data_IF_069797086192
#
_entry.id   IF_069797086192
#
_cell.length_a   1.000
_cell.length_b   1.000
_cell.length_c   1.000
_cell.angle_alpha   90.00
_cell.angle_beta   90.00
_cell.angle_gamma   90.00
#
_symmetry.space_group_name_H-M   'P 1'
#
loop_
_entity.id
_entity.type
_entity.pdbx_description
1 polymer ?
#
# COMPACT_ATOMS: atom_id res chain seq x y z
N UNK A 1 26.02 -23.30 -0.77
CA UNK A 1 24.45 -23.71 -0.27
C UNK A 1 23.61 -23.26 -0.57
N UNK A 2 22.30 -23.69 -1.51
CA UNK A 2 20.96 -22.90 -2.01
C UNK A 2 20.45 -22.78 -0.70
N UNK A 3 19.45 -21.79 -0.74
CA UNK A 3 19.08 -21.26 0.51
C UNK A 3 17.50 -21.75 0.62
N UNK A 4 16.82 -21.75 1.98
CA UNK A 4 15.78 -22.73 1.67
C UNK A 4 14.75 -22.00 1.28
N UNK A 5 14.79 -20.89 1.45
CA UNK A 5 13.32 -19.81 0.49
C UNK A 5 14.28 -18.70 -0.12
N UNK A 6 14.07 -18.37 -1.34
CA UNK A 6 14.78 -16.90 -2.25
C UNK A 6 13.36 -16.01 -2.28
N UNK A 7 13.46 -14.84 -1.68
CA UNK A 7 12.81 -13.98 -1.94
C UNK A 7 13.45 -12.65 -3.08
N UNK A 8 12.56 -12.51 -3.70
CA UNK A 8 12.18 -11.41 -5.38
C UNK A 8 12.20 -9.91 -4.67
N UNK A 9 13.32 -9.36 -4.16
CA UNK A 9 12.85 -7.78 -4.30
C UNK A 9 13.09 -7.48 -2.25
N UNK A 10 14.14 -6.50 -1.94
CA UNK A 10 14.24 -6.08 -0.71
C UNK A 10 12.78 -4.79 -0.07
N UNK A 11 11.64 -4.59 -0.37
CA UNK A 11 10.88 -3.66 -0.26
C UNK A 11 9.99 -4.34 0.93
N UNK A 12 8.96 -3.63 1.61
CA UNK A 12 8.30 -3.95 2.66
C UNK A 12 7.76 -5.80 2.68
N UNK A 13 7.38 -6.18 1.58
CA UNK A 13 6.49 -7.19 1.62
C UNK A 13 7.81 -8.36 2.16
N UNK A 14 9.27 -8.18 1.04
CA UNK A 14 10.29 -9.22 1.43
C UNK A 14 11.57 -9.04 2.57
N UNK A 15 11.10 -7.25 2.31
CA UNK A 15 12.07 -7.52 4.17
C UNK A 15 10.94 -8.39 5.27
N UNK A 16 10.01 -8.23 5.26
CA UNK A 16 9.16 -8.38 6.50
C UNK A 16 9.07 -9.58 6.83
N UNK A 17 8.69 -10.74 5.17
CA UNK A 17 9.11 -11.98 4.87
C UNK A 17 10.61 -12.56 5.22
N UNK A 18 11.04 -11.96 4.99
CA UNK A 18 12.78 -11.96 5.59
C UNK A 18 12.79 -12.54 7.00
N UNK A 19 12.65 -11.45 7.44
CA UNK A 19 12.60 -11.53 9.33
C UNK A 19 11.48 -12.23 9.40
N UNK A 20 10.53 -13.28 9.38
CA UNK A 20 9.41 -13.41 9.52
C UNK A 20 9.91 -15.13 9.74
N UNK A 21 10.73 -15.57 8.39
CA UNK A 21 11.28 -16.99 8.36
C UNK A 21 12.46 -16.72 8.29
N UNK A 22 13.66 -15.89 8.70
CA UNK A 22 15.08 -16.08 9.65
C UNK A 22 14.95 -16.34 10.62
N UNK A 23 13.74 -15.66 11.30
CA UNK A 23 13.47 -16.02 12.96
C UNK A 23 13.17 -17.15 13.24
N UNK A 24 12.33 -18.07 12.46
CA UNK A 24 12.17 -19.67 12.31
C UNK A 24 13.12 -20.17 11.62
N UNK A 25 14.47 -20.15 11.80
CA UNK A 25 15.52 -20.37 11.22
C UNK A 25 16.00 -21.43 9.98
N UNK A 26 14.97 -20.92 8.89
CA UNK A 26 15.11 -20.91 7.26
C UNK A 26 16.17 -19.99 7.03
N UNK A 27 17.41 -20.43 5.89
CA UNK A 27 18.05 -19.82 5.06
C UNK A 27 17.40 -19.07 4.36
N UNK A 28 17.60 -17.38 4.41
CA UNK A 28 16.45 -16.62 3.29
C UNK A 28 17.33 -16.39 2.40
N UNK A 29 17.37 -16.11 1.18
CA UNK A 29 18.27 -15.19 0.32
C UNK A 29 17.11 -14.36 -0.75
N UNK A 30 17.71 -12.81 -0.51
CA UNK A 30 17.05 -12.05 -0.90
C UNK A 30 17.81 -11.67 -1.82
N UNK A 31 17.02 -11.49 -2.94
CA UNK A 31 17.95 -10.80 -3.95
C UNK A 31 17.15 -8.82 -4.28
N UNK A 32 17.86 -8.16 -4.71
CA UNK A 32 17.38 -7.20 -4.86
C UNK A 32 17.98 -6.05 -6.43
N UNK A 33 17.01 -5.51 -7.27
CA UNK A 33 17.70 -5.15 -8.60
C UNK A 33 18.59 -3.94 -8.40
N UNK A 34 18.42 -3.14 -7.48
CA UNK A 34 18.29 -1.66 -7.36
C UNK A 34 19.11 -1.94 -6.08
N UNK A 35 20.36 -0.42 -5.81
CA UNK A 35 21.39 -0.27 -4.56
C UNK A 35 19.99 0.78 -3.40
N UNK A 36 20.08 0.13 -2.22
CA UNK A 36 19.74 1.26 -1.60
C UNK A 36 20.42 2.69 -1.04
N UNK A 37 20.35 3.48 -0.96
CA UNK A 37 18.21 4.40 -0.70
C UNK A 37 18.37 4.54 -2.04
N UNK A 38 17.15 3.71 -2.71
CA UNK A 38 16.23 3.67 -3.55
C UNK A 38 14.82 4.41 -3.63
N UNK A 39 14.38 5.38 -4.57
CA UNK A 39 12.57 6.26 -4.25
C UNK A 39 11.93 4.78 -4.66
N UNK A 40 10.56 4.83 -3.77
CA UNK A 40 9.72 4.11 -3.97
C UNK A 40 8.81 5.20 -3.77
N UNK A 41 7.52 4.95 -4.25
CA UNK A 41 6.38 5.45 -3.96
C UNK A 41 5.32 5.02 -2.46
N UNK A 42 4.29 5.42 -2.12
CA UNK A 42 3.10 4.43 -1.04
C UNK A 42 4.45 4.90 0.40
N UNK A 43 3.97 6.18 0.71
CA UNK A 43 4.97 6.98 1.75
C UNK A 43 4.17 7.23 3.07
N UNK A 44 2.93 7.42 2.45
CA UNK A 44 1.68 7.11 3.79
C UNK A 44 1.47 6.09 4.50
N UNK A 45 1.41 5.40 5.71
CA UNK A 45 1.18 3.77 6.18
C UNK A 45 -0.38 4.07 6.90
N UNK A 46 -0.68 3.03 7.35
CA UNK A 46 -1.80 2.42 7.91
C UNK A 46 -1.90 2.10 9.22
N UNK A 47 -2.56 2.28 10.41
CA UNK A 47 -2.09 1.84 11.66
C UNK A 47 -1.75 0.30 11.76
N UNK A 48 -2.51 -0.55 10.91
CA UNK A 48 -2.79 -1.81 10.38
C UNK A 48 -1.13 -2.38 10.32
N UNK A 49 -0.31 -1.34 9.07
CA UNK A 49 0.95 -1.56 8.78
C UNK A 49 1.57 -1.62 10.52
N UNK A 50 1.28 -0.70 11.51
CA UNK A 50 2.28 -0.39 12.65
C UNK A 50 2.28 -1.82 13.22
N UNK A 51 0.82 -2.50 13.58
CA UNK A 51 0.34 -3.79 13.73
C UNK A 51 1.17 -4.74 13.66
N UNK A 52 1.68 -4.83 12.15
CA UNK A 52 1.95 -5.89 11.14
C UNK A 52 3.29 -5.89 11.60
N UNK A 53 4.48 -5.11 11.79
CA UNK A 53 5.48 -4.09 12.24
C UNK A 53 5.75 -4.87 13.38
N UNK A 54 4.33 -5.22 14.41
CA UNK A 54 4.75 -5.56 16.02
C UNK A 54 4.97 -6.76 15.64
N UNK A 55 3.65 -7.06 15.04
CA UNK A 55 3.81 -8.42 15.24
C UNK A 55 4.84 -9.60 14.72
N UNK A 56 5.68 -8.82 13.73
CA UNK A 56 6.88 -9.00 13.01
C UNK A 56 8.25 -8.79 13.97
N UNK A 57 7.83 -7.80 15.15
CA UNK A 57 9.53 -7.00 15.90
C UNK A 57 10.14 -6.14 15.51
N UNK A 58 9.55 -5.43 14.46
CA UNK A 58 10.13 -4.59 14.02
C UNK A 58 9.29 -3.15 14.11
N UNK A 59 8.40 -3.08 14.75
CA UNK A 59 7.82 -1.41 15.26
C UNK A 59 9.02 -0.93 15.75
N UNK A 60 9.72 -1.81 16.95
CA UNK A 60 10.42 -0.48 17.59
C UNK A 60 11.61 -0.01 16.78
N UNK A 61 12.19 -0.39 16.49
CA UNK A 61 13.67 -0.11 14.72
C UNK A 61 12.82 0.78 14.06
N UNK A 62 11.37 0.60 13.59
CA UNK A 62 10.64 1.71 12.89
C UNK A 62 10.46 3.16 13.57
N UNK A 63 10.17 2.97 14.69
CA UNK A 63 10.08 4.21 16.07
C UNK A 63 11.46 4.53 16.20
N UNK A 64 12.54 3.92 16.22
CA UNK A 64 13.97 4.53 16.11
C UNK A 64 14.14 5.67 15.01
N UNK A 65 13.59 5.37 13.91
CA UNK A 65 13.70 6.01 12.52
C UNK A 65 13.38 7.28 12.51
N UNK A 66 12.89 7.25 13.50
CA UNK A 66 12.28 9.25 13.31
C UNK A 66 11.39 9.26 12.44
N UNK A 67 10.33 8.56 12.06
CA UNK A 67 9.69 9.00 10.60
C UNK A 67 8.24 10.07 11.45
N UNK A 68 7.55 10.41 10.50
CA UNK A 68 6.75 11.71 11.12
C UNK A 68 5.53 10.49 11.26
N UNK A 69 4.71 10.88 12.42
CA UNK A 69 3.43 9.93 13.40
C UNK A 69 2.69 10.60 12.57
N UNK A 70 2.12 9.39 12.23
CA UNK A 70 0.47 9.34 12.00
C UNK A 70 -0.68 8.85 12.61
N UNK A 71 -1.69 9.73 12.97
CA UNK A 71 -2.84 9.17 13.91
C UNK A 71 -3.89 9.51 13.05
N UNK A 72 -4.14 9.67 11.67
CA UNK A 72 -5.31 9.59 10.78
C UNK A 72 -5.07 10.40 9.15
N UNK A 73 -6.54 10.31 8.80
CA UNK A 73 -6.32 11.15 7.38
C UNK A 73 -7.48 12.44 7.60
N UNK A 74 -7.02 13.17 6.83
CA UNK A 74 -7.95 14.27 6.75
C UNK A 74 -8.47 14.34 5.08
N UNK A 75 -9.74 14.51 4.63
CA UNK A 75 -10.43 14.44 3.64
C UNK A 75 -10.96 16.05 3.51
N UNK A 76 -10.50 16.68 2.09
CA UNK A 76 -10.81 17.98 1.73
C UNK A 76 -11.90 17.96 0.66
N UNK A 77 -12.73 18.78 0.44
CA UNK A 77 -13.66 19.23 -0.80
C UNK A 77 -12.94 20.22 -0.64
N UNK A 78 -14.34 21.03 -1.72
CA UNK A 78 -14.43 22.48 -2.11
C UNK A 78 -15.14 23.01 -1.18
N UNK A 79 -16.02 22.70 -0.03
CA UNK A 79 -17.09 22.84 0.96
C UNK A 79 -16.85 22.24 2.15
N UNK A 80 -16.09 20.92 2.29
CA UNK A 80 -16.24 20.26 3.42
C UNK A 80 -14.36 20.13 3.68
N UNK A 81 -14.87 19.88 4.99
CA UNK A 81 -13.59 18.98 5.46
C UNK A 81 -13.63 17.83 6.19
N UNK A 82 -13.57 16.64 6.14
CA UNK A 82 -13.58 15.29 7.01
C UNK A 82 -12.69 14.92 8.18
N UNK A 83 -12.65 14.71 8.84
CA UNK A 83 -11.47 13.57 9.60
C UNK A 83 -11.85 12.20 10.48
N UNK A 84 -10.71 11.68 10.08
CA UNK A 84 -10.71 10.42 10.38
C UNK A 84 -9.45 10.25 11.46
N UNK A 85 -10.01 9.81 12.65
CA UNK A 85 -9.15 9.60 13.72
C UNK A 85 -8.69 8.22 14.17
N UNK A 86 -7.97 7.71 13.57
CA UNK A 86 -7.08 5.42 13.71
C UNK A 86 -7.68 5.48 15.46
N UNK A 87 -7.27 5.98 16.20
CA UNK A 87 -8.05 5.59 17.49
C UNK A 87 -9.16 5.29 17.86
N UNK A 88 -10.16 6.32 17.17
CA UNK A 88 -11.63 5.99 17.31
C UNK A 88 -12.18 4.88 16.29
N UNK A 89 -11.45 3.94 15.59
CA UNK A 89 -11.41 2.98 14.87
C UNK A 89 -12.63 1.89 15.46
N UNK A 90 -13.38 1.15 14.68
CA UNK A 90 -13.98 0.33 15.18
C UNK A 90 -13.02 -1.20 15.68
N UNK A 91 -12.29 -1.84 14.77
CA UNK A 91 -11.62 -3.05 15.10
C UNK A 91 -10.42 -2.71 16.48
N UNK A 92 -10.24 -3.80 16.87
CA UNK A 92 -9.04 -3.61 17.78
C UNK A 92 -7.95 -3.75 17.44
N UNK A 93 -6.83 -2.96 18.14
CA UNK A 93 -5.17 -2.91 17.53
C UNK A 93 -4.96 -1.63 18.05
N UNK A 94 -3.31 -1.14 17.31
CA UNK A 94 -2.95 0.24 17.10
C UNK A 94 -3.88 0.95 16.29
N UNK A 95 -3.68 2.73 16.82
CA UNK A 95 -4.15 3.72 16.29
C UNK A 95 -3.53 4.67 15.57
N UNK A 96 -2.77 4.25 15.25
CA UNK A 96 -1.21 4.90 14.86
C UNK A 96 -0.13 4.15 14.08
N UNK A 97 0.22 4.40 12.93
CA UNK A 97 1.08 4.32 12.20
C UNK A 97 2.15 6.00 12.09
N UNK A 98 2.99 5.42 10.54
CA UNK A 98 3.94 6.66 10.38
C UNK A 98 4.02 7.19 8.50
N UNK A 99 4.21 8.25 8.25
CA UNK A 99 4.17 8.27 6.90
C UNK A 99 5.68 8.73 7.07
N UNK A 100 6.36 8.40 5.62
CA UNK A 100 7.92 7.69 5.53
C UNK A 100 8.24 8.12 3.99
N UNK A 101 10.19 8.50 4.25
CA UNK A 101 10.61 8.79 3.12
C UNK A 101 11.12 7.23 2.64
N UNK A 102 10.24 6.75 1.81
CA UNK A 102 10.74 4.87 1.75
C UNK A 102 11.85 4.29 1.30
N UNK A 103 12.61 5.39 0.64
CA UNK A 103 13.91 4.98 0.65
C UNK A 103 14.94 4.88 1.90
N UNK A 104 14.76 5.34 2.99
CA UNK A 104 15.27 4.90 4.08
C UNK A 104 14.11 3.90 5.09
N UNK A 105 12.71 4.16 4.67
CA UNK A 105 11.92 2.90 5.44
C UNK A 105 12.22 1.60 4.49
N UNK A 106 12.29 1.30 3.56
CA UNK A 106 12.90 0.49 2.58
C UNK A 106 14.09 -0.40 3.35
N UNK A 107 15.11 0.38 3.52
CA UNK A 107 16.40 -0.25 3.68
C UNK A 107 16.24 -0.48 5.09
N UNK A 108 15.49 0.64 6.43
CA UNK A 108 15.79 -0.13 7.36
C UNK A 108 15.24 -1.39 7.58
N UNK A 109 13.94 -2.16 6.76
CA UNK A 109 13.88 -3.41 7.13
C UNK A 109 14.64 -3.65 6.69
N UNK A 110 15.04 -3.77 5.31
CA UNK A 110 16.23 -4.65 5.11
C UNK A 110 17.05 -4.92 5.65
N UNK A 111 17.79 -4.11 6.31
CA UNK A 111 18.85 -4.34 7.14
C UNK A 111 18.34 -4.87 8.75
N UNK A 112 17.28 -4.83 9.35
CA UNK A 112 16.61 -5.40 10.37
C UNK A 112 16.78 -7.08 9.67
N UNK A 113 16.40 -7.48 8.30
CA UNK A 113 16.29 -8.99 7.97
C UNK A 113 17.57 -9.37 7.67
N UNK A 114 18.93 -8.17 7.30
CA UNK A 114 20.16 -8.74 7.44
C UNK A 114 20.12 -8.97 9.25
N UNK A 115 20.66 -8.53 9.67
CA UNK A 115 20.98 -8.59 11.23
C UNK A 115 20.53 -9.72 11.92
N UNK A 116 18.99 -10.40 11.41
CA UNK A 116 18.45 -11.41 11.57
C UNK A 116 19.30 -12.76 10.87
N UNK A 117 20.07 -12.45 10.17
CA UNK A 117 20.78 -13.57 9.42
C UNK A 117 20.01 -14.01 8.08
N UNK A 118 19.33 -13.13 7.10
CA UNK A 118 18.70 -13.14 6.11
C UNK A 118 20.40 -12.58 5.03
N UNK A 119 19.90 -13.05 4.28
CA UNK A 119 21.54 -13.00 2.62
C UNK A 119 20.73 -11.84 2.18
N UNK A 120 20.99 -10.83 2.12
CA UNK A 120 20.18 -9.67 1.11
C UNK A 120 21.34 -8.94 0.54
N UNK A 121 21.12 -9.67 -0.88
CA UNK A 121 22.14 -9.19 -2.28
C UNK A 121 21.70 -8.13 -3.16
N UNK A 122 22.22 -6.84 -3.49
CA UNK A 122 22.14 -5.87 -4.21
C UNK A 122 22.28 -6.24 -5.63
N UNK A 123 22.04 -5.33 -6.45
CA UNK A 123 22.35 -5.68 -7.98
C UNK A 123 22.32 -6.68 -8.60
N UNK A 124 21.26 -7.24 -8.52
CA UNK A 124 21.00 -9.21 -8.46
C UNK A 124 19.62 -8.83 -8.83
N UNK A 125 19.16 -8.91 -10.14
CA UNK A 125 18.00 -9.02 -11.22
C UNK A 125 17.59 -10.80 -11.40
N UNK A 126 16.37 -10.85 -11.42
CA UNK A 126 15.95 -12.53 -11.55
C UNK A 126 15.02 -12.33 -13.31
N UNK A 127 15.95 -13.43 -13.89
CA UNK A 127 15.86 -12.92 -15.64
C UNK A 127 15.11 -14.32 -15.75
N UNK A 128 15.12 -15.92 -15.24
CA UNK A 128 14.63 -16.56 -15.22
C UNK A 128 13.93 -17.46 -14.19
N UNK A 129 13.12 -18.43 -14.17
CA UNK A 129 12.69 -19.28 -13.52
C UNK A 129 11.67 -20.66 -14.08
N UNK A 130 12.26 -21.44 -13.66
CA UNK A 130 11.78 -22.49 -13.74
C UNK A 130 10.97 -23.50 -12.80
N UNK A 131 9.92 -23.51 -12.43
CA UNK A 131 8.66 -24.19 -11.74
C UNK A 131 7.82 -25.42 -12.22
N UNK A 132 8.60 -26.55 -13.17
CA UNK A 132 8.32 -27.59 -13.48
C UNK A 132 8.56 -28.78 -12.97
N UNK A 133 10.08 -28.13 -12.38
CA UNK A 133 10.71 -29.94 -11.48
C UNK A 133 9.60 -29.40 -9.96
N UNK A 134 10.47 -30.75 -9.06
CA UNK A 134 9.87 -31.07 -7.76
C UNK A 134 10.64 -29.40 -6.62
N UNK A 135 11.33 -28.72 -7.11
CA UNK A 135 11.98 -27.33 -6.33
C UNK A 135 12.05 -26.47 -7.66
N UNK A 136 11.94 -24.99 -7.49
CA UNK A 136 12.32 -23.79 -8.75
C UNK A 136 13.43 -23.68 -8.95
N UNK A 137 13.91 -23.57 -10.10
CA UNK A 137 15.22 -23.25 -10.40
C UNK A 137 15.43 -21.56 -10.87
N UNK A 138 16.02 -20.59 -9.85
CA UNK A 138 16.18 -19.31 -10.67
C UNK A 138 17.58 -19.02 -10.74
N UNK A 139 17.30 -18.53 -11.83
CA UNK A 139 18.56 -17.95 -13.23
C UNK A 139 18.50 -16.52 -12.28
N UNK A 140 19.79 -15.92 -11.84
CA UNK A 140 19.99 -14.53 -11.46
C UNK A 140 20.80 -13.82 -11.93
N UNK A 141 21.03 -12.73 -12.73
CA UNK A 141 22.14 -11.98 -13.40
C UNK A 141 22.67 -10.45 -12.24
N UNK A 142 24.12 -10.67 -12.26
CA UNK A 142 24.43 -9.34 -11.04
C UNK A 142 25.12 -8.40 -12.11
N UNK A 143 24.95 -6.85 -11.31
CA UNK A 143 25.52 -6.08 -12.13
C UNK A 143 26.72 -6.40 -13.35
N UNK A 144 27.61 -7.00 -12.80
CA UNK A 144 29.06 -7.26 -13.89
C UNK A 144 28.58 -8.57 -14.72
N UNK A 145 26.92 -8.49 -15.12
CA UNK A 145 26.69 -9.34 -15.95
C UNK A 145 26.81 -11.03 -16.08
N UNK A 146 27.41 -11.82 -15.07
CA UNK A 146 27.06 -13.16 -14.83
C UNK A 146 25.83 -13.47 -14.14
N UNK A 147 25.65 -14.75 -14.66
CA UNK A 147 24.70 -15.54 -14.91
C UNK A 147 24.95 -16.62 -13.41
N UNK A 148 24.06 -16.41 -12.47
CA UNK A 148 23.58 -17.11 -11.57
C UNK A 148 22.43 -18.19 -11.34
N UNK A 149 22.75 -19.46 -10.69
CA UNK A 149 21.64 -20.30 -10.90
C UNK A 149 21.30 -20.93 -9.13
N UNK A 150 20.21 -20.38 -8.86
CA UNK A 150 19.72 -20.83 -7.54
C UNK A 150 18.60 -21.91 -7.28
N UNK A 151 18.60 -22.61 -6.26
CA UNK A 151 17.64 -23.96 -6.48
C UNK A 151 17.13 -24.04 -5.10
N UNK A 152 16.49 -22.74 -4.33
CA UNK A 152 15.78 -22.49 -3.14
C UNK A 152 14.45 -23.79 -3.33
N UNK A 153 14.21 -24.38 -2.04
CA UNK A 153 12.92 -24.75 -1.90
C UNK A 153 11.55 -24.34 -1.90
N UNK A 154 11.24 -22.86 -2.08
CA UNK A 154 10.47 -21.92 -2.17
C UNK A 154 10.89 -20.96 -2.74
N UNK A 155 10.06 -19.90 -3.39
CA UNK A 155 10.31 -18.90 -3.90
C UNK A 155 9.09 -17.80 -3.52
N UNK A 156 9.57 -16.83 -3.16
CA UNK A 156 8.58 -15.61 -2.86
C UNK A 156 8.91 -14.27 -3.61
N UNK A 157 7.80 -14.20 -4.44
CA UNK A 157 7.72 -12.89 -5.66
C UNK A 157 7.36 -11.66 -4.64
N UNK A 158 8.28 -10.38 -3.69
CA UNK A 158 8.05 -9.45 -3.28
C UNK A 158 8.65 -8.01 -4.31
N UNK A 159 8.82 -8.59 -5.50
CA UNK A 159 9.27 -7.06 -6.70
C UNK A 159 8.51 -6.42 -6.87
N UNK A 160 7.29 -5.90 -6.38
CA UNK A 160 6.43 -5.19 -6.11
C UNK A 160 6.06 -4.40 -7.22
N UNK A 161 6.33 -3.42 -7.82
CA UNK A 161 5.78 -3.12 -9.67
C UNK A 161 6.63 -3.33 -10.31
N UNK A 162 7.89 -4.32 -9.91
CA UNK A 162 8.52 -4.88 -10.85
C UNK A 162 8.02 -6.65 -11.37
N UNK A 163 6.86 -6.98 -10.43
CA UNK A 163 5.76 -7.85 -11.14
C UNK A 163 6.80 -9.03 -11.50
N UNK A 164 8.09 -9.55 -10.91
CA UNK A 164 9.11 -10.53 -11.76
C UNK A 164 8.36 -11.82 -12.09
N UNK A 165 7.53 -12.75 -11.32
CA UNK A 165 7.10 -14.34 -11.62
C UNK A 165 6.03 -13.91 -12.33
N UNK A 166 5.12 -13.04 -11.55
CA UNK A 166 3.82 -12.48 -12.52
C UNK A 166 3.76 -12.61 -14.50
N UNK A 167 5.39 -11.90 -14.64
CA UNK A 167 6.13 -11.98 -16.13
C UNK A 167 6.26 -12.90 -16.70
N UNK A 168 7.13 -13.46 -16.40
CA UNK A 168 7.98 -14.78 -16.34
C UNK A 168 7.14 -16.20 -16.07
N UNK A 169 6.25 -15.82 -15.39
CA UNK A 169 5.03 -16.70 -15.67
C UNK A 169 3.61 -16.70 -16.55
N UNK A 170 3.70 -15.83 -16.99
CA UNK A 170 2.71 -15.28 -17.69
C UNK A 170 1.32 -15.42 -16.71
N UNK A 171 0.99 -14.80 -15.24
CA UNK A 171 0.27 -14.68 -14.51
C UNK A 171 -0.52 -13.44 -14.79
N UNK A 172 -0.04 -12.29 -15.48
CA UNK A 172 -0.47 -10.65 -15.27
C UNK A 172 -1.62 -11.08 -15.77
N UNK A 173 -3.03 -9.85 -15.81
CA UNK A 173 -3.61 -9.81 -16.06
C UNK A 173 -4.36 -8.76 -15.95
N UNK A 174 -5.24 -7.89 -17.10
CA UNK A 174 -5.10 -6.42 -16.73
C UNK A 174 -6.40 -6.53 -15.75
N UNK A 175 -6.68 -5.19 -15.55
CA UNK A 175 -7.06 -4.15 -14.09
C UNK A 175 -8.53 -3.68 -14.45
N UNK A 176 -9.32 -4.15 -13.51
CA UNK A 176 -10.68 -3.51 -14.09
C UNK A 176 -10.28 -2.42 -13.72
N UNK A 177 -9.92 -1.43 -12.73
CA UNK A 177 -9.92 -0.15 -12.94
C UNK A 177 -9.75 0.30 -14.09
N UNK A 178 -10.05 1.36 -14.46
CA UNK A 178 -9.85 2.50 -15.26
C UNK A 178 -8.30 2.97 -15.39
N UNK A 179 -7.42 3.55 -16.53
CA UNK A 179 -6.19 4.01 -16.50
C UNK A 179 -5.90 5.18 -15.80
N UNK A 180 -5.40 5.44 -14.84
CA UNK A 180 -5.16 6.71 -14.08
C UNK A 180 -3.49 7.09 -14.20
N UNK A 181 -3.26 8.41 -14.19
CA UNK A 181 -1.77 8.86 -14.17
C UNK A 181 -1.55 9.78 -12.69
N UNK A 182 -0.40 9.36 -11.99
CA UNK A 182 -0.43 10.47 -10.75
C UNK A 182 0.94 11.30 -10.94
N UNK A 183 1.12 12.38 -10.62
CA UNK A 183 2.24 13.08 -10.88
C UNK A 183 2.60 13.26 -9.72
N UNK A 184 3.59 13.67 -8.95
CA UNK A 184 4.03 13.52 -7.68
C UNK A 184 5.55 14.22 -7.57
N UNK A 185 6.02 14.85 -6.54
CA UNK A 185 7.24 15.34 -6.27
C UNK A 185 7.35 15.64 -4.75
N UNK A 186 8.52 15.42 -4.23
CA UNK A 186 9.08 15.88 -2.99
C UNK A 186 8.80 17.36 -2.70
N UNK A 187 8.48 18.27 -1.58
CA UNK A 187 8.70 19.66 -1.62
C UNK A 187 9.34 19.87 -0.49
N UNK A 188 10.17 21.02 -0.29
CA UNK A 188 9.64 21.83 0.91
C UNK A 188 8.75 22.41 1.19
N UNK A 189 7.73 22.35 2.32
CA UNK A 189 6.67 22.42 1.83
C UNK A 189 5.95 23.79 2.09
N UNK A 190 6.94 24.64 2.96
CA UNK A 190 6.96 25.84 3.61
C UNK A 190 5.26 26.12 4.34
N UNK A 191 4.97 25.21 4.79
CA UNK A 191 3.82 25.33 5.34
C UNK A 191 3.85 26.24 6.80
N UNK A 192 3.22 26.50 7.54
CA UNK A 192 2.93 27.74 8.39
C UNK A 192 2.66 26.35 9.79
N UNK A 193 3.61 26.88 10.96
CA UNK A 193 3.20 26.03 11.90
C UNK A 193 1.59 25.85 12.82
N UNK A 194 0.80 24.93 12.52
CA UNK A 194 -0.22 25.22 13.11
C UNK A 194 -1.60 25.56 12.07
N UNK A 195 -1.28 25.51 11.04
CA UNK A 195 -2.02 26.11 10.03
C UNK A 195 -2.32 24.45 8.95
N UNK A 196 -2.06 23.50 9.49
CA UNK A 196 -2.32 21.98 9.05
C UNK A 196 -1.62 21.24 10.19
N UNK A 197 -2.35 20.14 10.50
CA UNK A 197 -2.47 18.38 11.38
C UNK A 197 -1.16 17.63 10.36
N UNK A 198 0.18 18.08 10.61
CA UNK A 198 0.99 16.81 10.02
C UNK A 198 1.17 15.61 10.49
N UNK A 199 0.44 15.32 11.98
CA UNK A 199 0.41 13.59 12.14
C UNK A 199 -1.45 13.42 11.24
N UNK A 200 -1.56 13.60 10.15
CA UNK A 200 -2.60 13.44 8.99
C UNK A 200 -1.91 13.61 7.84
N UNK A 201 -2.41 12.35 6.90
CA UNK A 201 -2.22 12.41 5.56
C UNK A 201 -3.74 13.84 5.05
N UNK A 202 -3.26 14.58 4.43
CA UNK A 202 -4.53 15.28 3.04
C UNK A 202 -4.96 14.38 2.48
N UNK A 203 -5.80 14.22 1.63
CA UNK A 203 -6.48 13.67 0.48
C UNK A 203 -7.53 14.78 -0.03
N UNK A 204 -7.12 15.58 -1.15
CA UNK A 204 -7.81 16.26 -1.66
C UNK A 204 -8.65 15.82 -2.52
N UNK A 205 -10.04 16.77 -2.58
CA UNK A 205 -10.72 16.30 -4.13
C UNK A 205 -10.73 17.36 -4.95
N UNK A 206 -10.68 17.27 -6.26
CA UNK A 206 -10.46 18.31 -7.16
C UNK A 206 -12.01 18.92 -7.02
N UNK A 207 -12.04 20.38 -6.89
CA UNK A 207 -13.80 21.11 -7.66
C UNK A 207 -14.49 20.72 -8.62
N UNK A 208 -13.59 20.74 -9.52
CA UNK A 208 -14.24 20.59 -10.85
C UNK A 208 -14.40 19.07 -11.69
N UNK A 209 -12.92 18.44 -11.54
CA UNK A 209 -13.38 16.96 -11.26
C UNK A 209 -12.95 15.83 -10.37
N UNK A 210 -13.97 15.17 -9.89
CA UNK A 210 -14.33 14.66 -8.69
C UNK A 210 -14.17 13.47 -8.86
N UNK A 211 -12.92 12.79 -9.69
CA UNK A 211 -12.55 12.04 -10.00
C UNK A 211 -10.57 12.22 -9.87
N UNK A 212 -10.21 13.25 -9.79
CA UNK A 212 -9.00 13.55 -9.61
C UNK A 212 -9.20 13.60 -8.23
N UNK A 213 -8.23 13.90 -7.63
CA UNK A 213 -7.60 13.88 -5.81
C UNK A 213 -6.28 14.01 -6.06
N UNK A 214 -5.91 14.62 -4.65
CA UNK A 214 -4.55 14.94 -4.53
C UNK A 214 -4.19 14.21 -3.26
N UNK A 215 -2.95 14.41 -2.69
CA UNK A 215 -2.53 13.77 -1.41
C UNK A 215 -1.38 15.12 -0.95
N UNK A 216 -1.10 15.52 0.27
CA UNK A 216 0.11 15.78 0.62
C UNK A 216 0.35 14.94 2.54
N UNK A 217 1.30 14.63 2.25
CA UNK A 217 1.95 13.61 3.24
C UNK A 217 3.63 14.48 3.62
N UNK A 218 3.07 15.14 4.80
CA UNK A 218 3.99 15.38 5.80
C UNK A 218 5.12 14.36 6.21
N UNK A 219 6.58 14.85 6.16
CA UNK A 219 7.78 14.20 6.94
C UNK A 219 8.52 15.43 8.18
N UNK A 220 8.51 14.67 8.61
CA UNK A 220 9.70 15.60 9.91
C UNK A 220 9.89 16.86 9.76
N UNK A 221 11.22 16.48 8.99
CA UNK A 221 12.04 17.87 8.28
C UNK A 221 11.39 18.83 7.60
N UNK A 222 10.04 19.07 7.74
CA UNK A 222 9.68 20.43 7.03
C UNK A 222 9.29 19.94 5.01
N UNK A 223 9.65 18.80 5.21
CA UNK A 223 8.86 18.35 3.70
C UNK A 223 7.75 17.44 3.51
N UNK A 224 7.23 17.58 2.44
CA UNK A 224 6.67 16.55 2.09
C UNK A 224 6.07 16.19 0.39
N UNK A 225 5.40 14.80 0.60
CA UNK A 225 5.28 14.47 -0.36
C UNK A 225 4.15 14.65 -1.01
N UNK A 226 4.26 15.37 -2.34
CA UNK A 226 2.79 16.52 -2.60
C UNK A 226 2.87 15.49 -4.02
N UNK A 227 1.36 15.35 -4.71
CA UNK A 227 1.10 14.72 -5.79
C UNK A 227 -0.41 14.57 -5.78
N UNK A 228 -0.84 14.63 -7.33
CA UNK A 228 -2.29 14.34 -7.87
C UNK A 228 -2.40 13.29 -8.61
N UNK A 229 -3.59 12.49 -8.49
CA UNK A 229 -4.16 11.70 -9.48
C UNK A 229 -4.98 11.77 -10.48
N UNK A 230 -5.49 11.81 -11.54
CA UNK A 230 -6.26 11.84 -12.67
C UNK A 230 -6.78 10.84 -13.67
N UNK A 231 -8.00 10.91 -14.87
CA UNK A 231 -7.45 10.65 -16.12
C UNK A 231 -6.43 10.60 -16.38
N UNK A 232 -5.74 10.00 -17.47
CA UNK A 232 -5.16 10.10 -19.08
C UNK A 232 -5.59 11.42 -19.46
N UNK A 233 -6.73 11.32 -19.94
CA UNK A 233 -7.20 12.46 -20.67
C UNK A 233 -7.17 13.67 -20.08
N UNK A 234 -7.46 14.17 -18.66
CA UNK A 234 -6.93 14.78 -17.78
C UNK A 234 -5.49 15.69 -17.76
N UNK A 235 -5.00 14.30 -17.72
CA UNK A 235 -3.05 14.86 -17.90
C UNK A 235 -3.14 15.26 -19.10
N UNK A 236 -3.21 14.80 -20.03
CA UNK A 236 -3.62 15.38 -21.39
C UNK A 236 -3.90 16.30 -21.81
N UNK A 237 -4.80 17.29 -21.12
CA UNK A 237 -4.89 18.85 -21.59
C UNK A 237 -3.85 19.50 -20.77
N UNK A 238 -2.48 19.38 -20.16
CA UNK A 238 -1.99 19.89 -19.60
C UNK A 238 -0.82 20.36 -20.38
N UNK A 239 -0.35 21.66 -20.61
CA UNK A 239 0.90 22.12 -21.69
C UNK A 239 1.78 22.53 -20.62
N UNK A 240 3.04 22.57 -21.28
CA UNK A 240 4.33 23.29 -20.86
C UNK A 240 5.17 22.09 -20.12
N UNK A 241 6.36 22.34 -19.59
CA UNK A 241 6.84 21.71 -18.67
C UNK A 241 6.21 20.46 -17.89
N UNK A 242 7.15 19.68 -17.08
CA UNK A 242 6.60 18.73 -16.14
C UNK A 242 6.25 18.87 -15.12
N UNK A 243 6.96 20.22 -14.71
CA UNK A 243 6.96 21.18 -13.43
C UNK A 243 5.96 22.22 -13.28
N UNK A 244 5.47 22.69 -14.29
CA UNK A 244 4.26 23.26 -15.07
C UNK A 244 3.26 22.92 -15.05
N UNK A 245 3.24 21.77 -15.12
CA UNK A 245 1.68 20.45 -15.77
C UNK A 245 1.67 20.05 -14.40
N UNK A 246 2.61 19.83 -13.83
CA UNK A 246 2.45 19.70 -12.21
C UNK A 246 1.59 20.82 -10.68
N UNK A 247 2.40 21.95 -11.42
CA UNK A 247 1.85 23.23 -10.25
C UNK A 247 0.51 23.58 -10.86
N UNK A 248 -0.02 23.33 -12.27
CA UNK A 248 -1.08 23.21 -12.98
C UNK A 248 -2.15 22.83 -12.21
N UNK A 249 -1.73 21.55 -11.80
CA UNK A 249 -2.42 20.49 -11.25
C UNK A 249 -2.73 21.12 -9.87
N UNK A 250 -2.12 21.28 -8.88
CA UNK A 250 -2.12 21.93 -7.78
C UNK A 250 -3.01 23.29 -7.40
N UNK A 251 -2.77 24.15 -8.65
CA UNK A 251 -3.54 25.25 -8.69
C UNK A 251 -5.11 25.16 -8.74
N UNK A 252 -5.45 23.69 -9.37
CA UNK A 252 -7.09 23.27 -10.01
C UNK A 252 -7.65 23.14 -8.37
N UNK A 253 -6.89 22.82 -7.38
CA UNK A 253 -7.39 22.48 -5.73
C UNK A 253 -7.05 23.76 -4.83
N UNK A 254 -7.95 24.84 -4.97
CA UNK A 254 -7.95 26.26 -4.12
C UNK A 254 -6.77 25.67 -2.65
N UNK A 255 -7.58 25.40 -2.01
CA UNK A 255 -7.54 24.85 -0.86
C UNK A 255 -6.16 24.60 -0.56
N UNK A 256 -5.80 23.90 -1.28
CA UNK A 256 -4.27 23.27 -1.88
C UNK A 256 -3.44 23.92 -1.87
N UNK A 257 -3.55 24.97 -2.80
CA UNK A 257 -2.54 25.60 -3.60
C UNK A 257 -2.34 26.75 -2.46
N UNK A 258 -3.75 27.67 -1.57
CA UNK A 258 -3.31 28.42 -0.86
C UNK A 258 -2.15 27.56 0.17
N UNK A 259 -2.05 26.22 0.49
CA UNK A 259 -1.71 25.74 2.00
C UNK A 259 -0.09 25.50 1.77
N UNK A 260 0.36 25.19 0.24
CA UNK A 260 1.57 25.16 -0.17
C UNK A 260 2.53 25.83 -1.46
N UNK A 261 1.51 27.24 -1.17
CA UNK A 261 1.94 28.48 -2.01
C UNK A 261 3.15 28.92 -1.84
N UNK A 262 4.14 28.68 -0.95
CA UNK A 262 5.87 28.59 -0.88
C UNK A 262 6.59 27.56 -1.00
N UNK A 263 6.01 26.37 -1.74
CA UNK A 263 6.35 24.75 -1.59
C UNK A 263 7.52 24.96 -3.05
N UNK A 264 8.52 24.43 -2.46
CA UNK A 264 9.65 24.25 -3.33
C UNK A 264 9.88 22.31 -3.88
N UNK A 265 9.99 22.88 -5.40
CA UNK A 265 10.25 20.91 -5.92
C UNK A 265 11.99 20.94 -4.98
N UNK A 266 11.90 19.57 -4.23
CA UNK A 266 13.36 19.43 -4.21
C UNK A 266 14.13 17.61 -4.80
N UNK A 267 13.29 17.38 -5.84
CA UNK A 267 13.26 16.73 -6.63
C UNK A 267 12.65 16.85 -8.08
N UNK A 268 12.91 15.90 -9.16
CA UNK A 268 12.21 16.09 -10.41
C UNK A 268 10.89 15.37 -9.99
N UNK A 269 9.87 16.18 -10.93
CA UNK A 269 8.71 15.98 -10.58
C UNK A 269 8.64 14.02 -11.44
N UNK A 270 8.09 13.20 -11.03
CA UNK A 270 7.82 12.16 -11.28
C UNK A 270 6.29 12.06 -11.65
N UNK A 271 6.32 10.56 -12.65
CA UNK A 271 5.04 10.23 -13.14
C UNK A 271 4.70 8.77 -12.81
N UNK A 272 3.73 8.36 -12.60
CA UNK A 272 3.51 7.10 -13.08
C UNK A 272 1.82 6.90 -13.23
N UNK A 273 1.93 5.99 -14.64
CA UNK A 273 1.22 5.87 -14.88
C UNK A 273 0.42 4.30 -15.20
N UNK A 274 -0.57 3.90 -15.20
CA UNK A 274 -1.50 2.60 -15.53
C UNK A 274 -0.73 1.72 -14.51
N UNK A 275 -0.87 1.90 -12.53
CA UNK A 275 -0.63 1.07 -12.32
C UNK A 275 -1.16 0.01 -11.17
N UNK A 276 -2.67 0.51 -11.50
CA UNK A 276 -3.47 -0.76 -11.11
C UNK A 276 -3.27 -2.19 -11.91
N UNK A 277 -3.19 -3.57 -11.52
CA UNK A 277 -2.76 -4.44 -11.53
C UNK A 277 -3.05 -5.95 -11.04
N UNK A 278 -3.93 -6.90 -11.59
CA UNK A 278 -4.47 -8.46 -11.33
C UNK A 278 -3.36 -9.63 -11.84
N UNK A 279 -3.64 -10.34 -10.97
CA UNK A 279 -3.25 -11.95 -11.52
C UNK A 279 -4.10 -13.11 -11.40
N UNK A 280 -3.29 -13.84 -12.43
CA UNK A 280 -4.71 -15.28 -12.27
C UNK A 280 -4.38 -16.03 -11.34
N UNK A 281 -3.19 -15.81 -10.56
CA UNK A 281 -3.02 -16.64 -9.86
C UNK A 281 -2.09 -16.09 -8.51
N UNK A 282 -2.37 -15.88 -6.75
CA UNK A 282 -1.38 -15.90 -6.24
C UNK A 282 -0.23 -16.32 -6.13
N UNK A 283 -0.27 -17.71 -6.42
CA UNK A 283 0.42 -19.06 -6.10
C UNK A 283 0.56 -20.12 -6.99
N UNK A 284 1.42 -20.83 -6.89
CA UNK A 284 1.44 -21.89 -7.74
C UNK A 284 3.02 -23.05 -7.10
N UNK A 285 2.71 -23.84 -7.65
CA UNK A 285 3.91 -24.88 -7.40
C UNK A 285 5.54 -24.41 -6.86
N UNK A 286 5.92 -24.11 -6.00
CA UNK A 286 7.23 -23.53 -5.52
C UNK A 286 7.43 -22.40 -5.04
N UNK A 287 6.34 -21.49 -5.44
CA UNK A 287 6.04 -19.96 -5.23
C UNK A 287 4.85 -19.82 -5.02
N UNK A 288 5.16 -18.03 -4.26
CA UNK A 288 3.74 -16.89 -4.23
C UNK A 288 4.13 -15.50 -4.47
N UNK A 289 3.37 -14.81 -4.64
CA UNK A 289 3.17 -13.50 -5.32
C UNK A 289 3.10 -12.63 -3.78
N UNK A 290 3.15 -11.68 -3.46
CA UNK A 290 3.39 -10.51 -2.10
C UNK A 290 3.72 -9.30 -2.23
N UNK A 291 2.18 -8.97 -2.55
CA UNK A 291 1.94 -7.35 -2.42
C UNK A 291 1.47 -6.92 -3.54
N UNK A 292 2.43 -5.59 -4.38
CA UNK A 292 2.31 -5.20 -5.21
C UNK A 292 2.71 -6.03 -6.91
N UNK A 293 2.85 -7.36 -6.39
CA UNK A 293 3.83 -8.69 -7.22
C UNK A 293 2.77 -9.04 -8.01
N UNK A 294 1.98 -9.26 -7.14
CA UNK A 294 0.34 -9.76 -6.82
C UNK A 294 -0.80 -8.86 -7.35
N UNK A 295 -1.07 -8.09 -6.96
CA UNK A 295 -2.13 -7.22 -6.40
C UNK A 295 -1.50 -5.75 -6.31
N UNK A 296 -2.36 -4.62 -6.84
CA UNK A 296 -2.29 -3.42 -6.72
C UNK A 296 -3.50 -2.64 -7.46
N UNK A 297 -4.12 -2.06 -6.04
CA UNK A 297 -5.47 -1.35 -6.62
C UNK A 297 -5.37 0.10 -6.81
N UNK A 298 -5.02 0.77 -5.94
CA UNK A 298 -4.96 2.07 -6.29
C UNK A 298 -4.41 2.73 -5.08
N UNK A 299 -3.43 4.27 -5.22
CA UNK A 299 -3.00 5.06 -3.58
C UNK A 299 -3.48 5.76 -3.12
N UNK A 300 -5.22 6.04 -3.28
CA UNK A 300 -6.19 6.66 -2.34
C UNK A 300 -6.06 6.83 -1.30
N UNK A 301 -6.02 5.08 -0.68
CA UNK A 301 -6.15 4.51 0.79
C UNK A 301 -5.28 4.49 1.65
N UNK A 302 -3.78 4.31 0.44
CA UNK A 302 -2.29 4.05 1.14
C UNK A 302 -2.43 2.70 1.73
N UNK A 303 -2.78 2.12 0.91
CA UNK A 303 -3.51 -0.03 1.19
C UNK A 303 -1.95 -0.98 0.44
N UNK A 304 -1.40 -0.16 -0.36
CA UNK A 304 -0.42 -1.03 -0.75
C UNK A 304 0.77 -1.49 0.25
N UNK A 305 1.18 -0.68 1.46
CA UNK A 305 2.52 -1.61 2.09
C UNK A 305 1.89 -2.19 3.40
N UNK A 306 0.37 -2.06 3.55
CA UNK A 306 -0.43 -2.86 4.39
C UNK A 306 -0.91 -4.33 3.54
N UNK A 307 -0.91 -4.37 2.50
CA UNK A 307 -1.42 -5.64 1.84
C UNK A 307 -0.07 -6.31 1.53
N UNK A 308 1.41 -5.25 1.32
CA UNK A 308 2.13 -6.41 1.02
C UNK A 308 3.17 -6.98 2.34
N UNK A 309 2.41 -6.25 3.43
CA UNK A 309 3.26 -6.68 4.72
C UNK A 309 2.30 -8.13 5.45
N UNK A 310 1.06 -7.87 5.13
CA UNK A 310 -0.39 -8.87 5.50
C UNK A 310 0.27 -9.99 4.30
N UNK A 311 0.61 -10.09 2.80
CA UNK A 311 0.54 -11.18 2.10
C UNK A 311 1.87 -11.59 2.91
N UNK A 312 2.99 -11.02 3.47
CA UNK A 312 4.15 -11.25 3.83
C UNK A 312 3.64 -12.59 5.03
N UNK A 313 3.39 -11.81 6.27
CA UNK A 313 2.79 -12.50 7.47
C UNK A 313 1.78 -13.90 6.41
N UNK A 314 1.37 -13.78 5.84
CA UNK A 314 0.37 -15.02 5.72
C UNK A 314 1.32 -16.24 4.71
N UNK A 315 2.28 -15.42 3.97
CA UNK A 315 2.90 -16.34 3.58
C UNK A 315 3.92 -17.82 4.03
N UNK A 316 4.26 -16.40 5.15
CA UNK A 316 5.48 -16.97 5.97
C UNK A 316 4.96 -18.24 7.23
N UNK A 317 3.46 -17.84 7.19
CA UNK A 317 3.12 -18.71 8.23
C UNK A 317 2.79 -20.18 7.46
N UNK A 318 1.99 -20.40 6.26
CA UNK A 318 1.82 -21.62 5.33
C UNK A 318 2.94 -21.82 5.00
N UNK A 319 4.37 -21.41 4.52
CA UNK A 319 5.56 -21.52 3.87
C UNK A 319 5.96 -21.98 5.11
N UNK A 320 6.13 -22.06 6.20
CA UNK A 320 7.06 -22.95 7.86
C UNK A 320 6.51 -23.80 7.89
N UNK A 321 5.27 -24.31 7.65
CA UNK A 321 4.14 -25.59 8.10
C UNK A 321 4.96 -26.14 7.10
N UNK A 322 4.63 -25.76 5.60
CA UNK A 322 4.83 -26.74 4.33
C UNK A 322 6.33 -26.96 4.01
N UNK A 323 7.42 -26.33 4.94
CA UNK A 323 8.59 -26.66 5.12
C UNK A 323 9.08 -27.55 6.19
N UNK A 324 8.27 -27.59 7.71
CA UNK A 324 8.46 -28.22 8.54
C UNK A 324 7.72 -30.01 7.67
N UNK A 325 7.20 -29.86 6.28
CA UNK A 325 6.45 -31.51 5.91
C UNK A 325 4.70 -31.21 6.17
N UNK A 326 4.29 -30.36 6.89
CA UNK A 326 2.97 -30.20 7.35
C UNK A 326 2.18 -30.47 5.14
N UNK A 327 1.04 -31.01 4.99
CA UNK A 327 0.45 -30.57 3.65
C UNK A 327 -0.62 -29.45 4.46
N UNK A 328 -0.47 -28.03 3.32
CA UNK A 328 -0.97 -27.20 3.27
C UNK A 328 -1.57 -26.99 2.10
N UNK A 329 -2.66 -26.35 2.33
CA UNK A 329 -3.66 -25.57 0.94
C UNK A 329 -3.62 -24.02 1.16
N UNK A 330 -2.39 -23.66 0.21
CA UNK A 330 -1.91 -21.82 0.26
C UNK A 330 -3.11 -21.55 -0.91
N UNK A 331 -4.27 -21.87 -1.38
CA UNK A 331 -5.80 -21.10 -1.90
C UNK A 331 -6.66 -21.22 -0.53
N UNK A 332 -6.65 -21.96 0.12
CA UNK A 332 -7.26 -21.45 1.52
C UNK A 332 -6.70 -20.83 2.74
N UNK A 333 -5.67 -21.15 2.93
CA UNK A 333 -4.61 -20.47 3.56
C UNK A 333 -4.17 -19.52 3.65
N UNK A 334 -3.71 -18.70 2.24
CA UNK A 334 -3.27 -17.75 1.86
C UNK A 334 -3.39 -16.84 0.98
N UNK A 335 -4.38 -17.46 -0.14
CA UNK A 335 -4.65 -16.58 -1.35
C UNK A 335 -6.52 -16.05 -1.00
N UNK A 336 -7.01 -17.16 -0.40
CA UNK A 336 -8.51 -16.86 -0.25
C UNK A 336 -8.77 -15.67 1.49
N UNK A 337 -7.68 -15.72 2.27
CA UNK A 337 -7.62 -14.73 3.60
C UNK A 337 -6.99 -13.52 3.12
N UNK A 338 -5.96 -13.52 2.12
CA UNK A 338 -5.44 -12.28 2.00
C UNK A 338 -6.62 -11.90 0.64
N UNK A 339 -7.09 -12.11 -0.06
CA UNK A 339 -8.64 -11.73 -1.00
C UNK A 339 -9.38 -11.07 0.06
N UNK A 340 -9.39 -11.11 1.14
CA UNK A 340 -10.98 -10.75 1.63
C UNK A 340 -10.60 -9.44 1.74
N UNK A 341 -9.60 -9.29 2.36
CA UNK A 341 -9.36 -7.50 2.58
C UNK A 341 -8.81 -6.84 1.26
N UNK A 342 -7.69 -7.65 0.25
CA UNK A 342 -7.75 -6.59 -0.73
C UNK A 342 -9.44 -6.32 -1.40
N UNK A 343 -10.48 -7.03 -1.62
CA UNK A 343 -11.78 -6.86 -1.84
C UNK A 343 -12.30 -5.91 -0.92
N UNK A 344 -12.26 -5.72 -0.16
CA UNK A 344 -12.57 -4.79 0.90
C UNK A 344 -12.04 -3.17 0.48
N UNK A 345 -10.55 -3.26 0.40
CA UNK A 345 -10.17 -1.96 -0.15
C UNK A 345 -10.24 -2.04 -1.72
N UNK A 346 -10.92 -3.06 -2.67
CA UNK A 346 -11.46 -2.73 -3.62
C UNK A 346 -12.55 -2.19 -3.50
N UNK A 347 -13.59 -2.53 -3.08
CA UNK A 347 -14.73 -1.59 -2.46
C UNK A 347 -14.87 -0.34 -2.51
N UNK A 348 -13.82 0.13 -1.28
CA UNK A 348 -13.61 1.59 -0.90
C UNK A 348 -12.94 2.63 -1.84
N UNK A 349 -12.28 1.79 -3.28
CA UNK A 349 -11.63 2.27 -4.16
C UNK A 349 -12.69 2.89 -4.54
N UNK A 350 -13.10 1.83 -5.36
CA UNK A 350 -14.64 1.94 -6.54
C UNK A 350 -15.28 2.70 -5.98
N UNK A 351 -16.06 2.97 -4.78
CA UNK A 351 -16.81 3.87 -4.03
C UNK A 351 -16.08 5.25 -3.87
N UNK A 352 -15.15 5.55 -3.81
CA UNK A 352 -14.04 6.39 -4.17
C UNK A 352 -14.85 7.29 -5.27
N UNK A 353 -14.26 6.75 -6.27
CA UNK A 353 -14.52 6.93 -8.12
C UNK A 353 -15.44 6.53 -8.35
N UNK A 354 -16.42 6.45 -7.99
CA UNK A 354 -18.41 6.68 -8.03
C UNK A 354 -18.84 7.17 -7.14
N UNK A 355 -17.69 8.14 -6.18
CA UNK A 355 -18.42 9.38 -5.66
C UNK A 355 -19.73 8.58 -4.38
N UNK A 356 -19.79 7.63 -4.27
CA UNK A 356 -20.32 6.84 -3.01
C UNK A 356 -19.77 7.05 -1.60
N UNK A 357 -18.42 6.68 -1.79
CA UNK A 357 -17.92 6.54 -0.48
C UNK A 357 -17.50 8.56 0.12
N UNK A 358 -17.43 8.97 -0.97
CA UNK A 358 -17.56 10.57 -0.96
C UNK A 358 -18.45 11.15 0.30
N UNK A 359 -19.41 11.02 -0.41
CA UNK A 359 -21.05 10.86 0.15
C UNK A 359 -20.92 10.30 1.36
N UNK A 360 -20.34 9.40 1.42
CA UNK A 360 -20.20 8.80 3.61
C UNK A 360 -19.07 9.56 4.05
N UNK A 361 -18.06 10.05 3.16
CA UNK A 361 -17.02 10.48 4.18
C UNK A 361 -17.56 12.09 4.65
N UNK A 362 -18.49 12.81 3.51
CA UNK A 362 -18.40 14.37 3.67
C UNK A 362 -19.89 14.11 4.39
N UNK A 363 -21.10 13.22 4.47
CA UNK A 363 -21.80 13.42 5.61
C UNK A 363 -22.09 14.38 6.94
N UNK A 364 -22.60 15.07 7.01
CA UNK A 364 -22.49 16.45 7.91
C UNK A 364 -22.74 15.73 9.42
N UNK A 365 -23.88 14.45 9.14
CA UNK A 365 -25.11 13.82 11.14
C UNK A 365 -24.39 12.86 10.84
N UNK A 366 -23.04 12.24 11.11
CA UNK A 366 -22.08 11.17 11.11
C UNK A 366 -22.69 10.47 12.32
N UNK A 367 -23.13 9.08 12.03
CA UNK A 367 -23.52 8.10 13.14
C UNK A 367 -22.22 7.71 14.06
N UNK A 368 -21.52 7.89 15.37
CA UNK A 368 -20.50 7.01 15.55
C UNK A 368 -19.83 6.01 15.27
N UNK A 369 -20.51 5.27 15.78
CA UNK A 369 -20.28 3.83 15.11
C UNK A 369 -19.85 3.82 13.88
N UNK A 370 -21.06 3.93 12.83
CA UNK A 370 -20.72 3.57 11.33
C UNK A 370 -19.38 4.44 11.43
N UNK A 371 -19.10 5.68 11.56
CA UNK A 371 -18.23 6.56 11.32
C UNK A 371 -16.80 5.36 12.00
N UNK A 372 -16.69 5.11 13.15
CA UNK A 372 -15.52 4.16 13.51
C UNK A 372 -15.75 2.78 12.61
N UNK A 373 -16.17 2.14 12.27
CA UNK A 373 -16.80 1.40 10.94
C UNK A 373 -16.06 1.23 9.43
N UNK A 374 -15.84 2.26 9.38
CA UNK A 374 -15.01 3.16 8.05
C UNK A 374 -14.14 3.66 8.39
N UNK A 375 -13.81 4.18 9.51
CA UNK A 375 -12.45 4.42 10.10
C UNK A 375 -11.49 3.21 10.50
N UNK A 376 -12.11 2.34 10.47
CA UNK A 376 -11.29 0.95 10.26
C UNK A 376 -10.76 0.06 9.21
N UNK A 377 -11.63 0.45 8.25
CA UNK A 377 -11.03 0.15 6.87
C UNK A 377 -10.20 1.22 6.35
N UNK A 378 -10.19 2.42 6.59
CA UNK A 378 -9.02 3.61 6.48
C UNK A 378 -7.84 3.68 7.09
N UNK A 379 -8.00 2.70 8.56
CA UNK A 379 -6.91 2.35 9.44
C UNK A 379 -6.44 1.05 8.98
N UNK A 380 -6.58 0.57 7.71
CA UNK A 380 -6.32 -0.93 7.57
C UNK A 380 -6.95 -2.01 7.68
N UNK A 381 -7.34 -2.00 8.71
CA UNK A 381 -8.21 -3.30 9.52
C UNK A 381 -9.10 -3.86 8.50
N UNK A 382 -8.96 -3.75 6.88
CA UNK A 382 -9.44 -4.79 6.23
C UNK A 382 -10.10 -5.87 5.96
N UNK A 383 -9.18 -7.01 7.25
CA UNK A 383 -9.79 -8.50 7.70
C UNK A 383 -10.23 -8.55 8.75
N UNK A 384 -10.72 -7.14 9.22
CA UNK A 384 -12.01 -7.73 10.49
C UNK A 384 -12.73 -8.15 10.12
N UNK A 385 -13.09 -9.58 9.95
CA UNK A 385 -14.46 -9.93 9.33
C UNK A 385 -15.56 -9.70 10.79
N UNK A 386 -15.51 -8.90 12.01
CA UNK A 386 -16.47 -8.20 13.08
C UNK A 386 -17.08 -6.75 12.00
N UNK A 387 -16.60 -6.25 11.41
CA UNK A 387 -16.90 -4.89 10.91
C UNK A 387 -17.41 -5.19 9.69
N UNK A 388 -18.39 -4.78 9.26
CA UNK A 388 -20.01 -4.91 8.62
C UNK A 388 -19.63 -4.71 7.02
N UNK A 389 -18.58 -3.63 6.88
CA UNK A 389 -17.36 -2.73 5.61
C UNK A 389 -16.68 -3.47 5.41
N UNK A 390 -16.48 -4.84 5.34
CA UNK A 390 -15.28 -5.61 5.32
C UNK A 390 -16.02 -6.87 4.57
N UNK A 391 -15.09 -7.63 3.89
CA UNK A 391 -15.44 -8.33 2.90
C UNK A 391 -16.64 -8.77 1.97
N UNK A 392 -17.05 -9.91 1.92
CA UNK A 392 -17.95 -10.11 0.57
C UNK A 392 -19.14 -8.76 0.67
N UNK A 393 -20.19 -8.82 1.47
CA UNK A 393 -20.57 -7.69 1.77
C UNK A 393 -20.78 -6.07 2.06
N UNK A 394 -19.54 -5.91 1.91
CA UNK A 394 -18.89 -4.18 1.65
C UNK A 394 -19.70 -3.35 0.69
N UNK A 395 -19.38 -4.06 -0.59
CA UNK A 395 -19.87 -3.24 -1.87
C UNK A 395 -21.66 -2.87 -1.38
N UNK A 396 -22.20 -3.93 -1.32
CA UNK A 396 -23.20 -3.93 -0.96
C UNK A 396 -24.08 -2.91 0.20
N UNK A 397 -23.33 -2.90 1.50
CA UNK A 397 -23.50 -1.86 2.56
C UNK A 397 -22.99 -0.77 2.34
N UNK A 398 -22.12 -0.59 1.51
CA UNK A 398 -21.38 0.85 1.39
C UNK A 398 -22.36 1.83 0.58
N UNK A 399 -22.78 1.17 -0.79
CA UNK A 399 -23.81 1.85 -1.47
C UNK A 399 -24.79 1.80 -0.93
N UNK A 400 -25.86 1.16 0.17
CA UNK A 400 -27.02 1.21 1.18
C UNK A 400 -26.49 2.56 1.58
N UNK A 401 -25.29 2.48 2.34
CA UNK A 401 -25.09 3.66 3.43
C UNK A 401 -25.06 5.18 2.51
N UNK A 402 -23.98 5.22 1.39
CA UNK A 402 -23.96 6.23 0.68
C UNK A 402 -26.04 6.75 0.25
N UNK A 403 -26.30 5.72 -0.31
CA UNK A 403 -28.01 6.10 -0.78
C UNK A 403 -28.53 6.66 0.50
N UNK A 404 -28.50 6.28 1.92
CA UNK A 404 -28.79 7.36 3.04
C UNK A 404 -28.14 8.41 3.36
N UNK A 405 -27.39 8.62 2.78
CA UNK A 405 -26.33 9.73 3.14
C UNK A 405 -26.81 10.45 2.35
N UNK A 406 -27.16 10.30 0.90
CA UNK A 406 -27.61 11.56 -0.09
C UNK A 406 -29.51 11.79 0.46
N UNK A 407 -29.87 11.13 0.68
CA UNK A 407 -31.68 11.25 0.84
C UNK A 407 -31.80 11.51 2.42
N UNK A 408 -30.82 11.62 3.20
CA UNK A 408 -30.80 12.63 5.10
C UNK A 408 -30.93 11.49 5.80
N UNK A 409 -31.17 10.65 5.30
CA UNK A 409 -31.87 9.67 6.49
C UNK A 409 -31.06 8.39 7.29
N UNK A 410 -29.43 8.63 6.96
CA UNK A 410 -28.48 7.78 7.21
C UNK A 410 -28.29 8.16 8.90
N UNK A 411 -28.46 9.29 9.01
CA UNK A 411 -28.55 9.95 10.44
C UNK A 411 -29.51 8.70 11.80
N UNK A 412 -30.44 8.32 11.45
CA UNK A 412 -31.42 7.55 11.52
C UNK A 412 -31.36 5.28 11.78
N UNK A 413 -30.11 5.41 10.92
CA UNK A 413 -29.98 4.06 10.80
C UNK A 413 -29.71 3.67 12.32
N UNK A 414 -30.15 2.36 12.66
CA UNK A 414 -29.49 1.92 14.05
C UNK A 414 -27.62 0.68 13.59
N UNK A 415 -27.17 1.06 14.40
CA UNK A 415 -25.59 0.53 13.93
C UNK A 415 -26.04 -1.32 13.95
N UNK A 416 -27.00 -1.51 14.33
CA UNK A 416 -27.08 -2.97 15.19
C UNK A 416 -27.89 -3.72 13.88
N UNK A 417 -28.58 -2.84 12.83
CA UNK A 417 -29.53 -3.21 11.68
C UNK A 417 -28.63 -3.49 10.57
N UNK A 418 -27.21 -2.57 10.15
CA UNK A 418 -26.03 -3.11 9.57
C UNK A 418 -25.21 -4.32 9.66
N UNK A 419 -25.29 -4.93 10.83
CA UNK A 419 -24.25 -5.96 11.02
C UNK A 419 -24.80 -7.41 10.58
#
# INVERSE_FOLDING_TARGET
MDPDVLIIGAGPSGSVAAVLLARRGYRVSVLERQHFPRFSIGESLLAYTAQLLQEAGLLDAVIAGNFQYKNGATFVSADDTSEFNFATKFSPGLGFTFQVVRSEFDQLLAREAEKLGASVRYGVEITAIDVSGATPVVTAKTESGELETHRPRFVLDASGFGRVLARLLELEMPSDFPVRAARFCHVHDGIAAGTFDRQKIRIGINPTHRDAWSWLIPFPNGTSSLGIVASREHMATLTGSEEEKYWQLIAAEPKLHALVASAKTIRPVGELTGYAANVKTLHGPGFALLGNAAEFLDPVFSSGVTIALHSAKLAAAVLDRQLQGTAVDWQREFAEPLMFGVETFRTFVRGWYDGSLQDVIFYPAKQPQIHAMICSVLAGYAWDAANPYAGQHSSRRLRALAAMCRDGSASRVDPASVA
#
